data_IF_070517891087
#
_entry.id   IF_070517891087
#
_cell.length_a   1.000
_cell.length_b   1.000
_cell.length_c   1.000
_cell.angle_alpha   90.00
_cell.angle_beta   90.00
_cell.angle_gamma   90.00
#
_symmetry.space_group_name_H-M   'P 1'
#
loop_
_entity.id
_entity.type
_entity.pdbx_description
1 polymer ?
#
# COMPACT_ATOMS: atom_id res chain seq x y z
N UNK A 1 9.53 32.49 30.53
CA UNK A 1 10.86 31.89 29.74
C UNK A 1 10.27 31.22 28.91
N UNK A 2 10.14 31.78 26.96
CA UNK A 2 9.83 31.71 26.50
C UNK A 2 10.88 30.40 25.37
N UNK A 3 10.68 29.61 25.54
CA UNK A 3 11.48 28.30 24.63
C UNK A 3 10.47 28.22 22.94
N UNK A 4 10.87 28.87 22.00
CA UNK A 4 10.57 28.68 20.16
C UNK A 4 11.31 27.24 20.23
N UNK A 5 11.05 26.46 20.07
CA UNK A 5 11.57 24.86 19.54
C UNK A 5 10.62 24.85 18.49
N UNK A 6 11.40 25.07 17.29
CA UNK A 6 10.68 24.50 15.89
C UNK A 6 10.95 23.17 16.04
N UNK A 7 10.59 21.91 16.12
CA UNK A 7 10.00 21.25 15.84
C UNK A 7 9.98 20.63 13.82
N UNK A 8 11.06 20.44 13.54
CA UNK A 8 10.16 19.25 12.08
C UNK A 8 10.63 18.25 12.29
N UNK A 9 9.23 17.47 11.99
CA UNK A 9 8.51 16.32 11.94
C UNK A 9 8.36 15.89 10.91
N UNK A 10 8.19 14.83 10.49
CA UNK A 10 8.15 14.38 9.30
C UNK A 10 6.13 13.72 9.59
N UNK A 11 5.47 14.55 8.38
CA UNK A 11 3.94 14.22 8.90
C UNK A 11 3.50 12.61 8.27
N UNK A 12 4.10 12.77 7.52
CA UNK A 12 3.69 11.58 5.98
C UNK A 12 4.68 10.64 5.47
N UNK A 13 4.41 9.42 4.70
CA UNK A 13 5.54 8.43 4.34
C UNK A 13 6.83 8.05 5.11
N UNK A 14 7.47 8.05 4.11
CA UNK A 14 9.12 7.69 4.50
C UNK A 14 9.73 8.77 5.65
N UNK A 15 9.18 10.10 5.47
CA UNK A 15 9.78 11.36 6.15
C UNK A 15 9.32 10.75 7.89
N UNK A 16 7.62 10.29 7.67
CA UNK A 16 7.07 10.51 9.38
C UNK A 16 7.91 8.64 9.77
N UNK A 17 7.67 7.73 9.10
CA UNK A 17 8.34 6.03 9.47
C UNK A 17 9.45 6.28 10.01
N UNK A 18 10.35 6.95 9.35
CA UNK A 18 11.74 7.26 9.40
C UNK A 18 12.41 8.38 10.61
N UNK A 19 11.51 9.12 11.09
CA UNK A 19 11.81 10.56 11.87
C UNK A 19 12.49 10.24 12.86
N UNK A 20 12.60 9.12 13.36
CA UNK A 20 13.30 8.89 14.48
C UNK A 20 15.41 8.94 13.98
N UNK A 21 15.49 8.60 13.16
CA UNK A 21 16.58 8.43 12.07
C UNK A 21 16.53 10.03 11.67
N UNK A 22 15.94 10.77 11.04
CA UNK A 22 16.40 11.10 10.32
C UNK A 22 16.51 12.87 10.51
N UNK A 23 15.66 13.05 11.71
CA UNK A 23 15.56 14.64 12.57
C UNK A 23 16.99 14.66 13.63
N UNK A 24 17.66 13.60 14.00
CA UNK A 24 18.56 14.32 14.50
C UNK A 24 17.85 15.00 16.26
N UNK A 25 19.16 15.44 16.73
CA UNK A 25 18.59 16.16 18.02
C UNK A 25 18.73 17.71 18.06
N UNK A 26 17.50 18.11 18.41
CA UNK A 26 17.73 19.66 18.72
C UNK A 26 18.76 20.23 19.56
N UNK A 27 19.76 21.18 19.04
CA UNK A 27 20.57 22.37 20.14
C UNK A 27 19.76 22.76 20.93
N UNK A 28 20.15 23.03 22.04
CA UNK A 28 19.88 23.68 23.08
C UNK A 28 20.39 24.68 23.78
N UNK A 29 20.19 25.92 23.63
CA UNK A 29 20.88 27.47 24.33
C UNK A 29 19.90 27.65 25.52
N UNK A 30 20.80 27.45 27.00
CA UNK A 30 20.25 28.15 27.91
C UNK A 30 20.65 29.42 28.17
N UNK A 31 19.98 30.53 28.52
CA UNK A 31 20.36 31.93 28.90
C UNK A 31 19.33 32.42 29.96
N UNK A 32 19.75 33.10 30.28
CA UNK A 32 18.92 34.33 31.53
C UNK A 32 18.13 35.36 30.51
N UNK A 33 17.37 35.63 30.67
CA UNK A 33 16.73 37.17 30.19
C UNK A 33 16.27 38.10 31.35
N UNK A 34 16.02 39.04 31.26
CA UNK A 34 15.20 39.93 31.87
C UNK A 34 13.49 40.30 31.82
N UNK A 35 12.98 40.72 32.43
CA UNK A 35 11.81 40.88 32.53
C UNK A 35 11.14 41.42 31.55
N UNK A 36 11.63 42.18 30.20
CA UNK A 36 11.77 42.27 29.02
C UNK A 36 11.84 41.70 28.08
N UNK A 37 12.25 40.17 28.25
CA UNK A 37 13.21 39.22 27.05
C UNK A 37 14.30 39.58 26.95
N UNK A 38 15.06 40.27 27.25
CA UNK A 38 16.68 41.30 26.92
C UNK A 38 17.45 39.39 27.71
N UNK A 39 18.14 39.74 27.07
CA UNK A 39 19.52 38.67 27.70
C UNK A 39 20.00 39.93 28.65
N UNK A 40 20.66 39.23 29.71
CA UNK A 40 21.05 39.25 30.91
C UNK A 40 22.60 39.13 30.50
N UNK A 41 23.53 40.73 30.23
CA UNK A 41 25.30 39.95 29.90
C UNK A 41 26.10 39.66 30.95
N UNK A 42 26.73 39.11 30.34
CA UNK A 42 28.04 38.32 31.29
C UNK A 42 27.33 37.16 32.09
N UNK A 43 26.44 36.76 32.00
CA UNK A 43 25.68 35.24 32.36
C UNK A 43 26.26 34.43 31.58
N UNK A 44 26.28 33.15 32.44
CA UNK A 44 27.06 31.71 32.10
C UNK A 44 25.74 31.09 31.07
N UNK A 45 26.19 30.84 30.02
CA UNK A 45 25.27 30.47 28.81
C UNK A 45 25.70 28.87 28.36
N UNK A 46 24.53 28.11 28.37
CA UNK A 46 25.13 26.60 28.25
C UNK A 46 24.61 26.22 27.11
N UNK A 47 25.44 26.28 26.17
CA UNK A 47 24.96 25.61 25.14
C UNK A 47 25.23 23.77 24.74
N UNK A 48 24.05 22.98 24.17
CA UNK A 48 24.06 21.99 24.22
C UNK A 48 24.13 22.06 22.38
N UNK A 49 25.50 21.69 21.86
CA UNK A 49 25.01 21.03 19.91
C UNK A 49 24.01 20.53 19.60
N UNK A 50 23.47 20.72 18.50
CA UNK A 50 22.59 19.83 17.44
C UNK A 50 23.69 19.03 16.90
N UNK A 51 22.91 18.01 16.94
CA UNK A 51 23.72 16.37 16.62
C UNK A 51 22.58 15.83 15.25
N UNK A 52 23.44 16.26 13.82
CA UNK A 52 22.71 15.40 13.00
C UNK A 52 21.55 14.39 12.72
N UNK A 53 20.68 13.87 12.44
CA UNK A 53 20.42 12.90 11.69
C UNK A 53 21.23 12.13 11.06
N UNK A 54 20.54 10.89 10.92
CA UNK A 54 21.26 9.90 9.76
C UNK A 54 21.07 10.04 8.32
N UNK A 55 22.02 9.66 7.62
CA UNK A 55 21.51 9.45 6.15
C UNK A 55 20.41 8.46 6.08
N UNK A 56 19.56 7.61 5.30
CA UNK A 56 18.75 6.72 4.69
C UNK A 56 18.90 6.78 2.76
N UNK A 57 18.85 5.68 2.79
CA UNK A 57 19.06 4.74 1.64
C UNK A 57 18.69 3.83 1.27
N UNK A 58 17.40 3.84 0.10
CA UNK A 58 16.38 3.27 -0.11
C UNK A 58 16.82 2.48 -1.49
N UNK A 59 15.74 1.24 -1.19
CA UNK A 59 16.11 0.43 -2.40
C UNK A 59 15.12 1.16 -4.27
N UNK A 60 14.92 1.65 -3.95
CA UNK A 60 14.08 2.77 -5.09
C UNK A 60 14.75 3.26 -6.06
N UNK A 61 14.56 2.37 -7.16
CA UNK A 61 15.77 2.79 -9.00
C UNK A 61 15.17 4.75 -8.97
N UNK A 62 15.39 5.29 -9.51
CA UNK A 62 14.66 6.43 -9.43
C UNK A 62 14.34 6.78 -11.72
N UNK A 63 14.85 5.60 -11.94
CA UNK A 63 14.50 5.46 -13.65
C UNK A 63 13.33 4.62 -13.36
N UNK A 64 13.47 3.20 -12.77
CA UNK A 64 12.26 1.90 -12.67
C UNK A 64 10.97 3.36 -12.11
N UNK A 65 11.10 3.89 -11.19
CA UNK A 65 10.39 5.18 -10.34
C UNK A 65 9.37 5.92 -11.79
N UNK A 66 10.09 6.65 -12.13
CA UNK A 66 9.80 7.29 -13.32
C UNK A 66 9.10 7.19 -14.53
N UNK A 67 9.55 5.88 -14.96
CA UNK A 67 8.86 5.39 -16.06
C UNK A 67 7.46 4.83 -15.77
N UNK A 68 7.41 4.03 -13.83
CA UNK A 68 6.25 3.37 -13.70
C UNK A 68 5.36 4.58 -13.48
N UNK A 69 5.99 5.58 -12.99
CA UNK A 69 4.94 7.29 -12.53
C UNK A 69 4.09 7.39 -14.00
N UNK A 70 4.90 7.42 -15.05
CA UNK A 70 4.31 7.98 -16.25
C UNK A 70 3.67 7.03 -16.85
N UNK A 71 3.48 5.36 -17.16
CA UNK A 71 2.58 4.67 -17.40
C UNK A 71 1.72 4.23 -16.12
N UNK A 72 1.91 5.15 -15.08
CA UNK A 72 0.90 4.44 -14.10
C UNK A 72 -0.39 5.66 -14.40
N UNK A 73 0.34 7.32 -14.78
CA UNK A 73 -0.56 7.88 -14.81
C UNK A 73 -1.55 7.98 -16.29
N UNK A 74 -0.82 7.24 -17.22
CA UNK A 74 -1.41 7.40 -18.39
C UNK A 74 -2.51 6.26 -18.56
N UNK A 75 -2.19 5.28 -17.62
CA UNK A 75 -3.04 4.46 -17.69
C UNK A 75 -4.48 4.38 -16.92
N UNK A 76 -4.19 5.33 -15.98
CA UNK A 76 -5.23 5.91 -15.14
C UNK A 76 -5.92 6.89 -15.85
N UNK A 77 -5.59 8.01 -16.50
CA UNK A 77 -6.19 8.73 -17.30
C UNK A 77 -7.03 8.03 -18.43
N UNK A 78 -6.34 6.83 -19.45
CA UNK A 78 -6.74 6.02 -20.19
C UNK A 78 -8.10 5.68 -20.16
N UNK A 79 -8.27 4.98 -18.98
CA UNK A 79 -9.03 3.65 -18.39
C UNK A 79 -10.15 4.82 -17.42
N UNK A 80 -10.09 6.20 -17.27
CA UNK A 80 -10.87 6.96 -16.95
C UNK A 80 -11.55 6.38 -15.32
N UNK A 81 -10.09 5.90 -14.52
CA UNK A 81 -10.00 5.64 -13.18
C UNK A 81 -9.89 6.16 -12.44
N UNK A 82 -10.33 6.07 -10.99
CA UNK A 82 -10.24 7.56 -9.89
C UNK A 82 -8.54 7.66 -9.18
N UNK A 83 -8.14 6.38 -9.22
CA UNK A 83 -7.01 6.13 -8.73
C UNK A 83 -6.26 5.10 -9.22
N UNK A 84 -5.03 4.64 -8.95
CA UNK A 84 -4.34 3.65 -9.57
C UNK A 84 -2.89 3.84 -8.43
N UNK A 85 -2.33 2.43 -8.48
CA UNK A 85 -1.01 1.74 -7.81
C UNK A 85 -0.46 1.05 -8.42
N UNK A 86 1.13 1.14 -8.33
CA UNK A 86 1.82 0.19 -9.03
C UNK A 86 3.14 0.45 -7.94
N UNK A 87 3.67 -1.27 -8.14
CA UNK A 87 4.98 -2.02 -7.12
C UNK A 87 5.94 -2.52 -7.98
N UNK A 88 6.91 -2.36 -8.11
CA UNK A 88 8.11 -3.26 -8.60
C UNK A 88 8.85 -3.41 -7.78
N UNK A 89 8.80 -5.05 -7.67
CA UNK A 89 9.55 -5.82 -6.37
C UNK A 89 10.62 -6.38 -7.42
N UNK A 90 12.01 -6.50 -6.66
CA UNK A 90 13.16 -7.54 -6.92
C UNK A 90 12.05 -9.10 -5.98
N UNK A 91 12.00 -10.05 -6.92
CA UNK A 91 11.21 -11.12 -6.01
C UNK A 91 12.70 -12.13 -5.29
N UNK A 92 13.81 -11.66 -5.56
CA UNK A 92 14.83 -12.71 -5.24
C UNK A 92 15.10 -12.27 -3.70
N UNK A 93 15.06 -10.89 -3.16
CA UNK A 93 15.73 -9.70 -2.31
C UNK A 93 14.57 -9.31 -1.56
N UNK A 94 12.78 -8.77 -2.27
CA UNK A 94 11.85 -8.65 -1.41
C UNK A 94 12.00 -6.68 -2.17
N UNK A 95 13.20 -6.36 -2.26
CA UNK A 95 13.46 -5.06 -2.51
C UNK A 95 12.70 -4.04 -3.49
N UNK A 96 12.28 -3.32 -2.54
CA UNK A 96 10.98 -2.24 -3.70
C UNK A 96 11.63 -1.67 -4.26
N UNK A 97 11.92 -1.91 -5.93
CA UNK A 97 12.66 -1.00 -6.81
C UNK A 97 11.76 0.41 -7.14
N UNK A 98 10.12 0.33 -6.92
CA UNK A 98 9.56 1.75 -7.60
C UNK A 98 8.17 0.85 -6.97
N UNK A 99 7.39 2.16 -6.10
CA UNK A 99 6.22 2.67 -5.60
C UNK A 99 5.62 3.21 -6.32
N UNK A 100 4.42 3.69 -6.81
CA UNK A 100 3.85 4.98 -7.51
C UNK A 100 2.35 5.11 -7.11
N UNK A 101 2.19 6.25 -7.02
CA UNK A 101 0.15 6.26 -6.47
C UNK A 101 -0.05 7.43 -7.99
N UNK A 102 -1.51 6.90 -8.06
CA UNK A 102 -1.53 8.32 -9.41
C UNK A 102 -3.24 8.55 -9.13
N UNK A 103 -3.78 9.53 -8.67
CA UNK A 103 -3.00 10.67 -8.93
C UNK A 103 -2.19 10.74 -7.57
N UNK A 104 -1.05 11.48 -7.90
CA UNK A 104 -0.23 11.84 -6.92
C UNK A 104 -0.19 13.83 -6.40
N UNK A 105 0.86 14.05 -5.84
CA UNK A 105 1.08 15.65 -5.35
C UNK A 105 2.71 16.36 -5.46
N UNK A 106 2.77 17.21 -5.20
CA UNK A 106 3.76 18.35 -5.71
C UNK A 106 4.76 18.60 -3.86
N UNK A 107 5.69 17.44 -3.49
CA UNK A 107 6.36 17.78 -2.20
C UNK A 107 6.76 19.10 -2.27
N UNK A 108 6.78 20.29 -2.97
CA UNK A 108 7.08 21.33 -2.74
C UNK A 108 5.53 22.67 -2.69
N UNK A 109 4.54 21.58 -2.84
CA UNK A 109 3.21 22.40 -2.69
C UNK A 109 2.00 21.49 -2.18
N UNK A 110 2.76 20.76 -0.85
CA UNK A 110 2.11 19.69 -0.28
C UNK A 110 0.44 19.93 -0.12
N UNK A 111 0.35 21.02 0.07
CA UNK A 111 -1.23 21.40 0.76
C UNK A 111 -1.71 22.08 -0.10
N UNK A 112 -1.55 22.34 -1.61
CA UNK A 112 -2.08 22.87 -2.67
C UNK A 112 -2.98 21.09 -3.65
N UNK A 113 -4.05 21.35 -3.51
CA UNK A 113 -4.89 20.35 -4.50
C UNK A 113 -4.43 19.78 -6.18
N UNK A 114 -4.28 18.77 -6.16
CA UNK A 114 -3.92 18.03 -7.20
C UNK A 114 -4.83 18.17 -8.33
N UNK A 115 -5.97 18.07 -7.36
CA UNK A 115 -7.73 17.36 -8.73
C UNK A 115 -8.35 19.02 -8.73
N UNK A 116 -8.63 19.38 -10.49
CA UNK A 116 -9.19 20.89 -10.94
C UNK A 116 -10.53 21.11 -9.70
N UNK A 117 -11.30 19.93 -9.76
CA UNK A 117 -12.79 19.99 -9.01
C UNK A 117 -12.62 20.31 -7.57
N UNK A 118 -11.91 19.92 -6.65
CA UNK A 118 -10.92 20.06 -5.84
C UNK A 118 -10.44 21.78 -5.27
N UNK A 119 -9.55 21.80 -6.60
CA UNK A 119 -8.80 23.29 -6.53
C UNK A 119 -9.75 24.16 -6.69
N UNK A 120 -11.45 23.99 -7.77
CA UNK A 120 -12.39 25.14 -7.74
C UNK A 120 -12.97 25.60 -6.40
N UNK A 121 -13.28 24.57 -6.44
CA UNK A 121 -13.80 24.75 -4.90
C UNK A 121 -13.74 24.55 -3.37
N UNK A 122 -11.93 25.06 -3.60
CA UNK A 122 -10.99 25.21 -2.15
C UNK A 122 -10.92 26.48 -1.07
N UNK A 123 -11.86 27.22 -1.70
CA UNK A 123 -11.95 28.41 -1.02
C UNK A 123 -12.98 28.58 -0.27
N UNK A 124 -14.13 27.57 -0.81
CA UNK A 124 -15.04 27.43 0.01
C UNK A 124 -15.59 26.37 0.76
N UNK A 125 -14.42 25.02 0.73
CA UNK A 125 -14.33 23.89 1.53
C UNK A 125 -14.28 24.72 3.29
N UNK A 126 -15.23 23.92 3.85
CA UNK A 126 -14.69 24.32 5.57
C UNK A 126 -13.09 23.27 5.77
N UNK A 127 -12.81 23.92 7.22
CA UNK A 127 -11.34 23.26 7.60
C UNK A 127 -11.73 21.69 7.66
N UNK A 128 -12.37 21.00 7.99
CA UNK A 128 -12.48 19.90 8.02
C UNK A 128 -12.29 19.28 6.82
N UNK A 129 -13.30 19.56 5.51
CA UNK A 129 -13.35 19.10 4.48
C UNK A 129 -11.78 19.12 3.66
N UNK A 130 -11.33 20.34 3.90
CA UNK A 130 -9.84 20.59 3.42
C UNK A 130 -9.14 19.61 4.14
N UNK A 131 -9.12 18.93 5.32
CA UNK A 131 -8.08 18.74 6.08
C UNK A 131 -8.42 16.72 5.54
N UNK A 132 -9.89 16.61 5.68
CA UNK A 132 -9.60 14.98 5.02
C UNK A 132 -9.43 15.27 3.83
N UNK A 133 -9.23 15.82 2.71
CA UNK A 133 -9.38 16.00 1.38
C UNK A 133 -7.71 15.75 1.58
N UNK A 134 -7.08 16.56 2.06
CA UNK A 134 -5.33 16.70 2.12
C UNK A 134 -4.91 15.04 2.77
N UNK A 135 -5.56 14.40 3.52
CA UNK A 135 -4.97 13.53 4.07
C UNK A 135 -4.89 12.42 3.29
N UNK A 136 -6.54 12.02 2.32
CA UNK A 136 -6.81 11.16 1.13
C UNK A 136 -5.19 11.35 0.10
N UNK A 137 -5.22 12.51 0.01
CA UNK A 137 -4.26 13.07 -1.63
C UNK A 137 -2.84 12.53 -0.63
N UNK A 138 -2.57 12.91 0.63
CA UNK A 138 -0.87 11.99 0.99
C UNK A 138 -0.73 10.89 1.35
N UNK A 139 -2.09 10.06 1.20
CA UNK A 139 -2.17 8.78 1.58
C UNK A 139 -1.70 8.09 0.95
N UNK A 140 -0.75 6.89 1.27
CA UNK A 140 -0.11 5.69 0.21
C UNK A 140 -1.13 4.80 0.08
N UNK A 141 -1.60 4.96 -1.36
CA UNK A 141 -2.63 4.03 -1.66
C UNK A 141 -2.42 2.13 -1.69
N UNK A 142 -1.05 2.51 -2.04
CA UNK A 142 -0.26 1.22 -2.46
C UNK A 142 -0.13 0.52 -0.93
N UNK A 143 0.00 0.99 0.41
CA UNK A 143 0.07 0.41 1.45
C UNK A 143 -1.36 0.26 2.54
N UNK A 144 -1.50 1.64 2.46
CA UNK A 144 -2.82 1.76 3.17
C UNK A 144 -4.35 1.45 2.85
N UNK A 145 -4.32 1.06 1.80
CA UNK A 145 -5.78 0.82 1.22
C UNK A 145 -6.24 -0.77 0.82
N UNK A 146 -7.10 -1.52 1.47
CA UNK A 146 -7.51 -2.44 1.03
C UNK A 146 -8.09 -2.67 -0.18
N UNK A 147 -8.45 -4.10 -0.97
CA UNK A 147 -9.12 -4.19 -2.12
C UNK A 147 -9.18 -5.59 -2.25
N UNK A 148 -10.31 -5.95 -2.84
CA UNK A 148 -10.62 -7.48 -3.15
C UNK A 148 -9.40 -7.26 -4.41
N UNK A 149 -8.58 -8.40 -4.14
CA UNK A 149 -7.57 -9.78 -4.91
C UNK A 149 -8.16 -10.01 -6.08
N UNK A 150 -9.79 -10.77 -6.18
CA UNK A 150 -10.08 -11.67 -7.16
C UNK A 150 -9.48 -12.62 -7.66
N UNK A 151 -9.37 -12.66 -8.87
CA UNK A 151 -8.86 -13.78 -9.70
C UNK A 151 -7.37 -14.14 -9.53
N UNK A 152 -7.14 -13.25 -9.31
CA UNK A 152 -5.55 -13.26 -8.67
C UNK A 152 -5.09 -13.86 -7.65
N UNK A 153 -5.88 -14.15 -6.57
CA UNK A 153 -6.10 -14.43 -5.52
C UNK A 153 -6.02 -16.67 -5.70
N UNK A 154 -6.40 -17.27 -7.04
CA UNK A 154 -6.35 -17.70 -7.46
C UNK A 154 -5.41 -19.39 -7.65
N UNK A 155 -4.22 -17.70 -7.86
CA UNK A 155 -2.61 -18.32 -7.75
C UNK A 155 -2.38 -18.81 -6.33
N UNK A 156 -2.96 -18.41 -5.52
CA UNK A 156 -2.59 -18.73 -4.00
C UNK A 156 -3.22 -20.35 -3.65
N UNK A 157 -4.86 -20.04 -3.97
CA UNK A 157 -5.32 -21.43 -3.74
C UNK A 157 -4.77 -22.71 -5.13
N UNK A 158 -4.24 -22.08 -5.95
CA UNK A 158 -3.84 -23.48 -7.11
C UNK A 158 -2.34 -23.90 -6.46
N UNK A 159 -1.61 -23.50 -5.49
CA UNK A 159 -0.48 -23.68 -4.95
C UNK A 159 -0.48 -24.51 -4.01
N UNK A 160 -1.81 -24.21 -2.95
CA UNK A 160 -1.78 -24.97 -2.00
C UNK A 160 -2.44 -26.30 -2.34
N UNK A 161 -3.72 -26.46 -3.57
CA UNK A 161 -3.82 -27.66 -4.00
C UNK A 161 -2.88 -28.14 -4.16
N UNK A 162 -1.61 -28.10 -5.10
CA UNK A 162 -0.41 -28.70 -5.68
C UNK A 162 -0.06 -29.15 -4.41
N UNK A 163 0.27 -28.23 -3.73
CA UNK A 163 1.59 -28.72 -2.40
C UNK A 163 0.90 -29.53 -1.53
N UNK A 164 -0.45 -30.15 -1.46
CA UNK A 164 -1.29 -30.66 -0.59
C UNK A 164 -1.19 -32.27 -1.31
N UNK A 165 -1.27 -32.01 -2.59
CA UNK A 165 -1.09 -33.22 -3.37
C UNK A 165 -2.37 -33.40 -3.77
N UNK A 166 -3.52 -32.40 -3.78
CA UNK A 166 -5.27 -32.57 -3.54
C UNK A 166 -5.46 -33.06 -5.23
N UNK A 167 -4.56 -32.28 -6.16
CA UNK A 167 -4.64 -32.10 -7.25
C UNK A 167 -3.44 -32.35 -7.87
N UNK A 168 -3.65 -32.71 -9.21
CA UNK A 168 -2.44 -32.78 -10.03
C UNK A 168 -2.95 -31.74 -11.43
N UNK A 169 -2.06 -30.81 -11.61
CA UNK A 169 -2.39 -30.15 -12.50
C UNK A 169 -2.46 -30.00 -13.76
N UNK A 170 -2.84 -31.63 -14.67
CA UNK A 170 -2.78 -32.04 -15.84
C UNK A 170 -3.89 -33.14 -15.83
N UNK A 171 -4.31 -33.25 -15.05
CA UNK A 171 -5.42 -34.51 -14.74
C UNK A 171 -6.63 -34.07 -15.66
N UNK A 172 -7.69 -34.49 -16.71
CA UNK A 172 -8.63 -34.38 -17.01
C UNK A 172 -9.43 -34.16 -16.04
N UNK A 173 -10.82 -33.40 -16.38
CA UNK A 173 -12.04 -33.58 -15.76
C UNK A 173 -11.60 -33.91 -14.44
N UNK A 174 -10.83 -32.65 -13.84
CA UNK A 174 -10.53 -32.65 -12.22
C UNK A 174 -11.94 -31.67 -11.34
N UNK A 175 -12.13 -30.97 -12.56
CA UNK A 175 -13.03 -29.98 -12.09
C UNK A 175 -14.39 -29.97 -13.13
N UNK A 176 -15.61 -29.66 -12.70
CA UNK A 176 -16.39 -29.60 -13.30
C UNK A 176 -17.23 -28.42 -13.48
N UNK A 177 -17.45 -27.47 -14.60
CA UNK A 177 -18.37 -25.95 -14.37
C UNK A 177 -19.72 -26.08 -15.24
N UNK A 178 -20.91 -26.37 -14.50
CA UNK A 178 -22.23 -25.93 -15.60
C UNK A 178 -22.35 -24.88 -15.52
N UNK A 179 -21.69 -23.76 -15.28
CA UNK A 179 -21.97 -22.17 -15.63
C UNK A 179 -22.34 -21.95 -14.19
N UNK A 180 -22.37 -22.36 -12.82
CA UNK A 180 -22.13 -21.81 -11.59
C UNK A 180 -21.86 -23.05 -10.78
N UNK A 181 -21.90 -22.23 -9.09
CA UNK A 181 -21.53 -23.10 -8.54
C UNK A 181 -22.37 -23.09 -7.40
N UNK A 182 -23.00 -23.73 -6.63
CA UNK A 182 -23.50 -23.24 -4.91
C UNK A 182 -23.00 -23.58 -3.78
N UNK A 183 -22.75 -22.37 -3.11
CA UNK A 183 -21.83 -22.13 -1.92
C UNK A 183 -23.26 -21.56 -0.44
N UNK A 184 -23.29 -22.03 0.20
CA UNK A 184 -23.86 -21.55 1.25
C UNK A 184 -25.61 -21.11 0.71
N UNK A 185 -26.16 -21.70 -0.61
CA UNK A 185 -27.30 -21.67 -0.93
C UNK A 185 -27.23 -20.32 -1.66
N UNK A 186 -26.07 -19.55 -1.59
CA UNK A 186 -25.75 -18.53 -2.87
C UNK A 186 -25.06 -19.37 -4.29
N UNK A 187 -26.25 -18.98 -5.29
CA UNK A 187 -25.10 -19.37 -6.62
C UNK A 187 -23.91 -18.62 -7.12
N UNK A 188 -22.79 -19.10 -7.20
CA UNK A 188 -21.86 -18.01 -8.07
C UNK A 188 -21.17 -18.52 -8.89
N UNK A 189 -21.55 -17.43 -10.08
CA UNK A 189 -21.33 -17.92 -11.24
C UNK A 189 -19.85 -17.77 -12.24
N UNK A 190 -19.62 -18.44 -12.99
CA UNK A 190 -18.48 -18.76 -13.90
C UNK A 190 -18.76 -17.16 -14.84
N UNK A 191 -18.13 -16.78 -15.52
CA UNK A 191 -17.99 -15.35 -16.38
C UNK A 191 -19.10 -15.93 -17.26
N UNK A 192 -18.44 -17.30 -18.05
CA UNK A 192 -19.02 -17.90 -19.16
C UNK A 192 -20.29 -18.61 -19.00
N UNK A 193 -21.28 -18.26 -17.83
CA UNK A 193 -22.46 -19.14 -17.01
C UNK A 193 -23.43 -20.18 -18.44
N UNK A 194 -23.66 -18.82 -19.77
CA UNK A 194 -24.62 -19.41 -20.94
C UNK A 194 -23.45 -20.20 -21.69
N UNK A 195 -22.73 -20.47 -21.62
CA UNK A 195 -21.44 -21.61 -22.38
C UNK A 195 -20.44 -21.87 -21.42
N UNK A 196 -21.02 -23.30 -20.24
CA UNK A 196 -20.00 -22.98 -19.49
C UNK A 196 -18.75 -24.08 -19.71
N UNK A 197 -17.58 -23.97 -18.99
CA UNK A 197 -16.47 -24.97 -19.81
C UNK A 197 -16.49 -26.80 -20.02
N UNK A 198 -16.99 -26.85 -18.84
CA UNK A 198 -17.66 -28.14 -18.80
C UNK A 198 -16.03 -29.15 -17.23
N UNK A 199 -15.74 -30.09 -17.92
CA UNK A 199 -14.72 -31.22 -17.16
C UNK A 199 -13.33 -30.13 -17.94
N UNK A 200 -12.62 -29.80 -16.98
CA UNK A 200 -11.18 -29.20 -16.69
C UNK A 200 -10.36 -29.32 -16.21
N UNK A 201 -8.87 -29.41 -16.29
CA UNK A 201 -8.11 -29.71 -15.61
C UNK A 201 -7.67 -28.58 -14.58
N UNK A 202 -6.66 -28.48 -13.89
CA UNK A 202 -6.10 -27.82 -12.84
C UNK A 202 -5.76 -26.36 -14.14
N UNK A 203 -4.99 -26.63 -14.64
CA UNK A 203 -4.25 -26.00 -15.32
C UNK A 203 -5.22 -24.95 -16.45
N UNK A 204 -6.20 -26.02 -16.78
CA UNK A 204 -7.45 -24.97 -17.67
C UNK A 204 -8.07 -24.35 -17.19
N UNK A 205 -8.53 -24.78 -15.59
CA UNK A 205 -9.22 -23.91 -14.78
C UNK A 205 -8.76 -22.86 -14.42
N UNK A 206 -7.17 -23.05 -14.12
CA UNK A 206 -6.67 -21.46 -13.69
C UNK A 206 -6.74 -20.68 -15.08
N UNK A 207 -6.24 -21.11 -16.51
CA UNK A 207 -5.69 -20.62 -17.97
C UNK A 207 -7.49 -19.23 -17.82
N UNK A 208 -8.49 -19.94 -17.73
CA UNK A 208 -9.93 -19.75 -18.13
C UNK A 208 -10.67 -19.01 -16.93
N UNK A 209 -9.98 -18.76 -15.71
CA UNK A 209 -10.44 -18.15 -14.24
C UNK A 209 -11.41 -18.62 -14.17
N UNK A 210 -11.83 -19.76 -14.03
CA UNK A 210 -12.92 -20.57 -14.00
C UNK A 210 -13.38 -20.34 -12.67
N UNK A 211 -14.24 -19.63 -11.69
CA UNK A 211 -14.94 -19.66 -10.48
C UNK A 211 -15.69 -20.92 -9.99
N UNK A 212 -16.67 -21.63 -10.82
CA UNK A 212 -16.94 -22.75 -9.74
C UNK A 212 -15.95 -24.15 -9.53
N UNK A 213 -14.39 -24.08 -10.78
CA UNK A 213 -13.27 -24.76 -10.44
C UNK A 213 -12.77 -24.74 -8.89
N UNK A 214 -12.59 -23.50 -9.14
CA UNK A 214 -11.50 -22.28 -7.90
C UNK A 214 -12.38 -22.63 -6.28
N UNK A 215 -14.38 -23.29 -6.64
CA UNK A 215 -14.47 -22.91 -5.47
C UNK A 215 -14.42 -24.65 -5.26
N UNK A 216 -14.61 -25.58 -5.75
CA UNK A 216 -14.59 -26.61 -5.88
C UNK A 216 -13.04 -27.13 -5.11
N UNK A 217 -12.02 -26.59 -5.76
CA UNK A 217 -10.75 -26.77 -5.13
C UNK A 217 -10.45 -26.27 -3.95
N UNK A 218 -11.20 -24.88 -3.42
CA UNK A 218 -10.91 -24.35 -2.13
C UNK A 218 -11.99 -25.39 -0.96
N UNK A 219 -12.90 -25.80 -1.14
CA UNK A 219 -14.01 -26.73 -0.50
C UNK A 219 -13.19 -28.02 -0.37
N UNK A 220 -12.38 -28.77 -1.34
CA UNK A 220 -11.81 -30.10 -0.97
C UNK A 220 -10.42 -29.63 0.06
N UNK A 221 -9.92 -28.53 -0.33
CA UNK A 221 -8.78 -28.17 0.62
C UNK A 221 -8.89 -28.05 1.90
N UNK A 222 -10.29 -27.21 2.53
CA UNK A 222 -10.45 -27.05 3.27
C UNK A 222 -9.97 -25.49 4.32
N UNK A 223 -11.10 -24.97 4.69
CA UNK A 223 -10.70 -23.46 5.40
C UNK A 223 -9.24 -24.08 6.44
N UNK A 224 -9.11 -25.02 7.08
CA UNK A 224 -8.00 -24.84 8.32
C UNK A 224 -6.51 -24.98 7.51
N UNK A 225 -6.56 -25.74 6.37
CA UNK A 225 -5.52 -26.13 5.31
C UNK A 225 -5.27 -24.55 4.53
N UNK A 226 -6.39 -24.08 3.96
CA UNK A 226 -6.26 -22.64 3.51
C UNK A 226 -5.38 -21.56 4.11
N UNK A 227 -6.47 -21.74 5.83
CA UNK A 227 -5.96 -20.05 6.88
C UNK A 227 -3.79 -20.72 6.80
N UNK A 228 -3.98 -22.13 7.01
CA UNK A 228 -2.28 -22.22 7.33
C UNK A 228 -1.20 -21.52 6.44
N UNK A 229 -1.75 -22.25 4.98
CA UNK A 229 -1.36 -21.68 4.29
C UNK A 229 -1.28 -19.72 3.91
N UNK A 230 -2.36 -18.85 4.10
CA UNK A 230 -2.22 -17.78 4.19
C UNK A 230 -1.61 -17.14 5.49
N UNK A 231 -0.99 -17.74 6.70
CA UNK A 231 -0.11 -17.44 7.36
C UNK A 231 1.29 -17.45 6.60
N UNK A 232 1.51 -18.83 6.17
CA UNK A 232 2.91 -19.25 5.63
C UNK A 232 3.13 -18.36 4.78
N UNK A 233 2.38 -17.83 3.52
CA UNK A 233 2.40 -16.14 2.77
C UNK A 233 2.77 -15.50 3.18
N UNK A 234 2.32 -15.17 4.49
CA UNK A 234 2.42 -13.79 5.00
C UNK A 234 0.95 -12.55 4.82
N UNK A 235 0.16 -13.59 4.69
CA UNK A 235 -0.88 -12.60 4.08
C UNK A 235 -1.68 -12.25 5.42
N UNK A 236 -1.55 -12.47 6.85
CA UNK A 236 -2.46 -12.71 7.92
C UNK A 236 -0.96 -11.85 8.79
N UNK A 237 -0.47 -11.01 8.22
CA UNK A 237 0.73 -9.81 8.88
C UNK A 237 0.99 -8.97 8.08
N UNK A 238 1.37 -7.99 8.98
CA UNK A 238 2.06 -6.49 8.17
C UNK A 238 3.20 -7.32 7.52
N UNK A 239 4.06 -6.74 6.17
CA UNK A 239 5.18 -7.30 5.82
C UNK A 239 6.69 -6.78 6.78
N UNK A 240 6.38 -5.87 7.59
CA UNK A 240 7.38 -5.31 8.22
C UNK A 240 8.10 -4.01 7.31
N UNK A 241 7.32 -3.60 6.29
CA UNK A 241 7.76 -2.60 5.85
C UNK A 241 7.78 -1.09 6.31
N UNK A 242 9.22 -0.62 5.81
CA UNK A 242 9.52 0.89 6.58
C UNK A 242 8.01 1.73 6.48
N UNK A 243 6.67 1.41 5.76
CA UNK A 243 5.77 2.42 5.04
C UNK A 243 5.18 2.58 6.13
N UNK A 244 4.60 3.67 6.17
CA UNK A 244 4.08 4.53 7.35
C UNK A 244 1.91 4.07 7.26
N UNK A 245 1.61 2.97 7.56
CA UNK A 245 0.03 3.11 7.88
C UNK A 245 -0.24 1.44 7.14
N UNK A 246 0.65 0.89 7.19
CA UNK A 246 0.37 -0.74 6.69
C UNK A 246 -1.04 -1.44 7.37
N UNK A 247 -1.91 -1.62 7.07
CA UNK A 247 -2.99 -2.16 7.49
C UNK A 247 -2.73 -4.08 7.67
N UNK A 248 -3.16 -4.35 8.88
CA UNK A 248 -3.49 -5.85 9.39
C UNK A 248 -4.62 -6.12 8.60
#
# INVERSE_FOLDING_TARGET
MALLVLIITGLFGLENSLDSVLSGTVGKMVTLIDSVNSEIPNQQKSYIAAQNGSNVYLTIDVNIQSIVEKYLSQAVVDNIADYGTAIVMEPSTGNILAMANYPDYDLNTPFTPTNQTALASWSTMSSEEKTNYLYDMWRNKAVQNTYEPGSVFKIITASVGLEEGIVDENTPDTFYCAGSELVDNIAINCWRHTNPHLGQSLKQALANSCNPSFIQLGLKIGAPTLFKYYNAYGLLSTTNSDFYGEQN
#
